data_IF_795317152257
#
_entry.id   IF_795317152257
#
_cell.length_a   1.000
_cell.length_b   1.000
_cell.length_c   1.000
_cell.angle_alpha   90.00
_cell.angle_beta   90.00
_cell.angle_gamma   90.00
#
_symmetry.space_group_name_H-M   'P 1'
#
loop_
_entity.id
_entity.type
_entity.pdbx_description
1 polymer ?
#
# COMPACT_ATOMS: atom_id res chain seq x y z
N UNK A 1 -17.40 0.05 49.51
CA UNK A 1 -17.36 0.72 48.02
C UNK A 1 -18.84 0.56 47.98
N UNK A 2 -19.16 1.38 47.13
CA UNK A 2 -20.42 1.73 46.71
C UNK A 2 -20.49 1.00 45.14
N UNK A 3 -22.04 0.14 45.19
CA UNK A 3 -21.36 -1.11 43.84
C UNK A 3 -22.03 0.20 42.49
N UNK A 4 -22.45 1.44 42.68
CA UNK A 4 -22.60 2.19 41.77
C UNK A 4 -20.94 2.82 41.16
N UNK A 5 -19.72 2.55 41.48
CA UNK A 5 -18.62 2.57 41.55
C UNK A 5 -17.76 1.37 40.38
N UNK A 6 -18.35 0.17 40.55
CA UNK A 6 -17.79 -0.82 40.31
C UNK A 6 -18.59 -0.86 38.76
N UNK A 7 -19.90 -0.39 38.57
CA UNK A 7 -20.78 -0.78 37.21
C UNK A 7 -19.99 0.46 36.26
N UNK A 8 -19.45 1.56 36.88
CA UNK A 8 -19.14 2.60 35.90
C UNK A 8 -17.65 2.73 35.30
N UNK A 9 -16.69 1.91 36.21
CA UNK A 9 -15.52 0.82 35.94
C UNK A 9 -15.40 -0.03 34.71
N UNK A 10 -16.22 -1.15 34.35
CA UNK A 10 -16.43 -1.77 33.91
C UNK A 10 -17.55 -1.19 32.18
N UNK A 11 -18.30 -0.06 32.30
CA UNK A 11 -18.32 0.36 31.35
C UNK A 11 -17.14 1.30 30.84
N UNK A 12 -16.40 1.92 31.48
CA UNK A 12 -15.36 2.32 30.81
C UNK A 12 -14.68 1.35 30.11
N UNK A 13 -14.39 0.22 29.60
CA UNK A 13 -13.53 -0.92 29.29
C UNK A 13 -14.07 -0.86 27.90
N UNK A 14 -14.88 -0.41 27.34
CA UNK A 14 -15.04 -0.70 25.93
C UNK A 14 -15.35 0.22 24.86
N UNK A 15 -14.35 0.95 24.96
CA UNK A 15 -13.63 2.17 24.23
C UNK A 15 -12.31 2.04 24.14
N UNK A 16 -11.65 0.39 23.69
CA UNK A 16 -10.41 0.72 23.27
C UNK A 16 -10.81 0.49 21.62
N UNK A 17 -10.62 1.62 20.80
CA UNK A 17 -10.46 1.39 19.23
C UNK A 17 -9.04 1.20 19.55
N UNK A 18 -8.57 -0.04 18.93
CA UNK A 18 -7.92 -0.98 18.47
C UNK A 18 -7.63 0.04 17.10
N UNK A 19 -6.99 0.87 16.65
CA UNK A 19 -6.08 1.34 15.81
C UNK A 19 -5.03 -0.04 14.86
N UNK A 20 -5.54 -0.89 14.82
CA UNK A 20 -5.10 -2.44 14.43
C UNK A 20 -3.81 -1.39 13.00
N UNK A 21 -2.51 -1.45 13.59
CA UNK A 21 -1.43 -1.27 12.36
C UNK A 21 -1.74 -2.33 11.25
N UNK A 22 -1.89 -1.03 10.10
CA UNK A 22 -2.14 -1.91 8.70
C UNK A 22 -1.07 -3.03 8.43
N UNK A 23 -1.44 -4.26 7.93
CA UNK A 23 -0.28 -5.44 7.39
C UNK A 23 -0.20 -5.35 6.17
N UNK A 24 1.07 -5.12 5.48
CA UNK A 24 1.45 -4.72 4.20
C UNK A 24 2.23 -6.44 4.18
N UNK A 25 1.79 -6.88 2.62
CA UNK A 25 2.47 -8.24 2.13
C UNK A 25 2.81 -7.88 0.57
N UNK A 26 3.56 -8.58 0.49
CA UNK A 26 4.30 -8.81 -1.12
C UNK A 26 4.64 -10.45 -1.50
N UNK A 27 4.25 -10.47 -2.97
CA UNK A 27 4.67 -11.80 -3.70
C UNK A 27 4.71 -11.70 -4.68
N UNK A 28 5.28 -12.55 -5.22
CA UNK A 28 5.95 -12.97 -6.32
C UNK A 28 5.19 -14.52 -6.86
N UNK A 29 4.06 -13.55 -7.52
CA UNK A 29 3.53 -14.97 -8.86
C UNK A 29 3.79 -15.14 -9.77
N UNK A 30 5.11 -14.82 -10.12
CA UNK A 30 5.85 -14.56 -11.47
C UNK A 30 7.25 -15.31 -11.03
N UNK A 31 7.17 -16.33 -10.52
CA UNK A 31 8.18 -17.51 -10.29
C UNK A 31 8.65 -18.12 -11.75
N UNK A 32 9.47 -18.06 -11.82
CA UNK A 32 10.32 -18.60 -13.58
C UNK A 32 9.84 -17.90 -14.05
N UNK A 33 9.60 -16.44 -14.20
CA UNK A 33 9.35 -15.69 -15.41
C UNK A 33 10.66 -14.79 -15.34
N UNK A 34 11.57 -13.82 -16.26
CA UNK A 34 12.49 -13.36 -16.40
C UNK A 34 12.31 -12.17 -15.18
N UNK A 35 10.73 -11.18 -15.02
CA UNK A 35 11.03 -10.29 -14.58
C UNK A 35 10.26 -10.87 -13.12
N UNK A 36 10.10 -12.31 -12.45
CA UNK A 36 9.83 -12.63 -11.73
C UNK A 36 11.35 -13.09 -10.76
N UNK A 37 12.26 -13.37 -11.69
CA UNK A 37 13.53 -13.45 -10.80
C UNK A 37 14.57 -12.17 -11.24
N UNK A 38 14.11 -11.53 -11.71
CA UNK A 38 14.74 -9.72 -11.47
C UNK A 38 14.55 -9.40 -10.19
N UNK A 39 12.92 -9.73 -10.08
CA UNK A 39 12.18 -8.90 -8.38
C UNK A 39 12.69 -9.82 -7.38
N UNK A 40 13.07 -10.91 -7.45
CA UNK A 40 13.49 -11.44 -5.98
C UNK A 40 15.03 -10.96 -6.07
N UNK A 41 15.43 -10.83 -7.33
CA UNK A 41 17.24 -10.61 -7.15
C UNK A 41 17.43 -9.20 -7.13
N UNK A 42 16.84 -7.96 -7.42
CA UNK A 42 17.39 -6.62 -6.78
C UNK A 42 16.65 -5.66 -6.24
N UNK A 43 15.11 -6.43 -5.74
CA UNK A 43 14.15 -5.61 -5.04
C UNK A 43 13.97 -6.34 -4.18
N UNK A 44 13.32 -7.56 -4.12
CA UNK A 44 12.99 -8.36 -3.06
C UNK A 44 11.61 -8.13 -2.43
N UNK A 45 10.90 -8.96 -1.77
CA UNK A 45 9.76 -8.98 -0.88
C UNK A 45 10.19 -8.48 0.15
N UNK A 46 11.22 -8.28 1.12
CA UNK A 46 11.24 -7.70 2.36
C UNK A 46 11.57 -6.17 2.28
N UNK A 47 11.98 -5.56 0.71
CA UNK A 47 12.56 -4.44 0.35
C UNK A 47 10.69 -3.54 0.25
N UNK A 48 10.17 -4.39 -0.67
CA UNK A 48 8.91 -4.37 -0.95
C UNK A 48 8.18 -4.02 -0.10
N UNK A 49 7.90 -4.69 0.82
CA UNK A 49 7.14 -4.72 2.13
C UNK A 49 7.24 -3.38 2.84
N UNK A 50 8.51 -3.11 3.09
CA UNK A 50 9.17 -1.93 4.21
C UNK A 50 8.68 -1.12 2.57
N UNK A 51 8.68 -0.47 1.72
CA UNK A 51 8.75 0.48 0.90
C UNK A 51 6.93 0.67 0.73
N UNK A 52 5.96 -0.36 0.61
CA UNK A 52 4.65 -0.31 0.87
C UNK A 52 4.46 0.68 2.51
N UNK A 53 4.99 0.30 3.16
CA UNK A 53 4.91 0.76 5.15
C UNK A 53 5.17 2.29 4.76
N UNK A 54 6.82 2.45 4.31
CA UNK A 54 6.87 4.08 4.09
C UNK A 54 6.44 5.03 3.26
N UNK A 55 5.87 4.29 1.97
CA UNK A 55 4.90 5.16 1.16
C UNK A 55 3.31 5.54 1.80
N UNK A 56 3.13 4.76 2.52
CA UNK A 56 1.55 4.84 3.17
C UNK A 56 1.40 5.74 4.14
N UNK A 57 3.07 6.10 4.76
CA UNK A 57 3.50 6.61 5.99
C UNK A 57 3.42 8.21 5.33
N UNK A 58 3.95 8.31 4.42
CA UNK A 58 4.60 9.51 3.48
C UNK A 58 3.09 9.89 3.22
N UNK A 59 2.27 9.18 2.03
CA UNK A 59 0.76 9.70 2.08
C UNK A 59 -0.06 10.03 2.65
N UNK A 60 0.01 9.20 4.37
CA UNK A 60 -0.81 10.41 5.30
C UNK A 60 -0.77 11.15 5.47
N UNK A 61 0.74 11.41 5.51
CA UNK A 61 1.13 12.66 5.98
C UNK A 61 0.94 13.80 5.14
N UNK A 62 1.24 13.45 3.68
CA UNK A 62 0.78 14.60 2.46
C UNK A 62 -0.16 14.86 2.49
N UNK A 63 -1.36 14.17 2.81
CA UNK A 63 -2.64 14.58 3.15
C UNK A 63 -3.43 14.60 4.19
N UNK A 64 -2.85 14.66 5.34
CA UNK A 64 -3.16 15.15 6.75
C UNK A 64 -4.02 14.03 7.05
N UNK A 65 -4.15 12.95 6.74
CA UNK A 65 -5.14 11.64 7.35
C UNK A 65 -4.57 10.97 8.70
N UNK A 66 -5.67 11.58 9.60
CA UNK A 66 -5.51 10.79 11.28
C UNK A 66 -6.02 10.01 10.76
N UNK A 67 -5.62 8.46 11.75
CA UNK A 67 -6.53 7.23 11.83
C UNK A 67 -7.44 6.76 11.09
N UNK A 68 -8.30 8.08 11.59
CA UNK A 68 -9.88 8.22 11.19
C UNK A 68 -10.17 8.59 10.41
N UNK A 69 -9.66 9.30 9.45
CA UNK A 69 -9.35 9.67 7.97
C UNK A 69 -9.19 8.64 7.12
N UNK A 70 -8.51 7.85 7.88
CA UNK A 70 -8.13 6.48 6.46
C UNK A 70 -8.92 5.91 6.30
N UNK A 71 -8.93 5.22 4.86
CA UNK A 71 -9.56 4.25 4.73
C UNK A 71 -9.64 2.72 5.88
N UNK A 72 -10.54 1.87 5.93
CA UNK A 72 -10.35 0.82 6.67
C UNK A 72 -10.24 -0.23 6.18
N UNK A 73 -8.43 -0.51 6.06
CA UNK A 73 -8.00 -1.49 5.62
C UNK A 73 -7.12 -1.78 6.85
N UNK A 74 -7.44 -3.54 6.76
CA UNK A 74 -6.55 -3.87 7.93
C UNK A 74 -5.30 -4.57 7.03
N UNK A 75 -5.29 -4.73 6.10
CA UNK A 75 -4.38 -5.26 5.05
C UNK A 75 -4.50 -4.96 3.70
N UNK A 76 -2.88 -4.53 3.11
CA UNK A 76 -2.52 -4.57 2.15
C UNK A 76 -1.48 -4.80 0.97
N UNK A 77 -2.16 -5.48 0.30
CA UNK A 77 -1.48 -6.59 -0.53
C UNK A 77 -0.60 -5.66 -1.90
N UNK A 78 0.57 -6.66 -2.19
CA UNK A 78 1.29 -6.46 -3.44
C UNK A 78 1.61 -7.91 -4.10
N UNK A 79 1.43 -7.44 -5.23
CA UNK A 79 1.70 -9.21 -6.41
C UNK A 79 2.45 -8.62 -7.63
N UNK A 80 3.35 -9.64 -7.76
CA UNK A 80 4.26 -9.71 -9.07
C UNK A 80 3.92 -10.47 -9.65
N UNK A 81 3.28 -10.53 -10.60
CA UNK A 81 2.58 -11.43 -11.56
C UNK A 81 2.90 -11.31 -12.66
N UNK A 82 2.41 -12.54 -13.95
CA UNK A 82 3.10 -12.63 -15.28
C UNK A 82 1.54 -12.26 -15.86
N UNK A 83 1.23 -11.21 -15.75
CA UNK A 83 0.02 -10.50 -16.62
C UNK A 83 0.96 -9.73 -17.75
N UNK A 84 -0.01 -8.95 -18.52
CA UNK A 84 0.45 -7.86 -19.92
C UNK A 84 -0.68 -7.20 -19.88
N UNK A 85 -0.98 -5.94 -19.03
CA UNK A 85 -2.36 -5.10 -19.11
C UNK A 85 -2.08 -3.94 -18.92
N UNK A 86 -0.56 -3.57 -19.03
CA UNK A 86 0.19 -1.98 -18.72
C UNK A 86 1.39 -2.15 -17.23
N UNK A 87 1.63 -1.62 -16.63
CA UNK A 87 3.10 -1.23 -15.79
C UNK A 87 2.74 -1.94 -14.31
N UNK A 88 1.61 -1.42 -13.80
CA UNK A 88 0.80 -1.68 -12.30
C UNK A 88 -0.41 -1.38 -12.46
N UNK A 89 -0.85 -1.73 -11.64
CA UNK A 89 -2.48 -0.64 -11.01
C UNK A 89 -2.90 -1.13 -9.51
N UNK A 90 -3.57 0.03 -9.09
CA UNK A 90 -4.32 -0.43 -8.20
C UNK A 90 -6.09 -0.60 -7.96
N UNK A 91 -6.39 -1.76 -7.02
CA UNK A 91 -7.70 -2.14 -7.11
C UNK A 91 -7.85 -2.15 -5.20
N UNK A 92 -8.92 -1.42 -5.10
CA UNK A 92 -9.41 -1.80 -3.75
C UNK A 92 -7.84 -1.57 -2.77
N UNK A 93 -7.46 -2.16 -1.97
CA UNK A 93 -6.13 -2.49 -0.95
C UNK A 93 -4.74 -3.40 -1.58
N UNK A 94 -5.38 -4.11 -2.92
CA UNK A 94 -4.17 -4.75 -3.87
C UNK A 94 -3.58 -3.70 -4.40
N UNK A 95 -2.20 -4.03 -4.97
CA UNK A 95 -1.32 -3.36 -5.48
C UNK A 95 -1.39 -5.06 -6.82
N UNK A 96 -1.11 -4.89 -8.17
CA UNK A 96 -0.57 -5.84 -8.97
C UNK A 96 0.39 -5.00 -9.86
N UNK A 97 1.60 -5.52 -10.16
CA UNK A 97 3.02 -5.27 -10.95
C UNK A 97 3.33 -6.37 -12.40
N UNK A 98 3.51 -6.26 -13.53
CA UNK A 98 3.52 -6.56 -14.74
C UNK A 98 5.11 -7.13 -14.27
N UNK A 99 5.08 -8.67 -14.04
CA UNK A 99 6.55 -9.34 -14.11
C UNK A 99 7.20 -8.77 -15.72
N UNK A 100 6.63 -8.81 -16.49
CA UNK A 100 6.73 -8.37 -17.82
C UNK A 100 7.30 -7.06 -17.38
N UNK A 101 7.40 -5.95 -17.19
CA UNK A 101 7.61 -4.52 -17.10
C UNK A 101 9.08 -4.73 -16.55
N UNK A 102 9.37 -5.29 -15.15
CA UNK A 102 9.99 -5.32 -14.48
C UNK A 102 10.88 -6.16 -15.38
N UNK A 103 11.26 -7.11 -15.77
CA UNK A 103 11.82 -7.79 -17.07
C UNK A 103 12.14 -6.85 -17.81
N UNK A 104 11.91 -5.87 -18.31
CA UNK A 104 12.27 -5.76 -19.61
C UNK A 104 13.24 -3.77 -19.23
N UNK A 105 12.53 -3.22 -18.35
CA UNK A 105 13.03 -2.14 -17.79
C UNK A 105 14.78 -1.81 -17.96
N UNK A 106 15.06 -1.08 -18.60
CA UNK A 106 16.44 -0.91 -19.21
C UNK A 106 17.32 -0.19 -17.89
N UNK A 107 16.91 0.60 -17.21
CA UNK A 107 17.80 1.37 -16.18
C UNK A 107 17.66 0.67 -14.78
N UNK A 108 17.78 1.47 -13.40
CA UNK A 108 17.79 0.90 -12.10
C UNK A 108 16.24 0.65 -12.08
N UNK A 109 16.07 -1.00 -12.14
CA UNK A 109 14.71 -1.12 -11.71
C UNK A 109 14.13 -0.93 -10.38
N UNK A 110 14.97 -0.90 -9.47
CA UNK A 110 14.87 -0.98 -7.42
C UNK A 110 14.16 0.42 -7.54
N UNK A 111 15.05 1.23 -8.32
CA UNK A 111 14.29 2.94 -8.07
C UNK A 111 12.80 2.94 -9.40
N UNK A 112 13.02 2.60 -9.87
CA UNK A 112 11.80 2.63 -10.73
C UNK A 112 11.26 1.62 -10.14
N UNK A 113 11.10 0.70 -9.50
CA UNK A 113 9.87 0.46 -8.49
C UNK A 113 9.49 1.07 -7.64
N UNK A 114 10.27 1.73 -6.96
CA UNK A 114 10.04 2.43 -5.53
C UNK A 114 8.93 3.33 -6.37
N UNK A 115 8.92 4.65 -7.23
CA UNK A 115 8.26 5.33 -8.00
C UNK A 115 6.80 4.50 -8.29
N UNK A 116 6.80 3.74 -8.77
CA UNK A 116 5.61 2.35 -9.25
C UNK A 116 5.13 2.70 -7.48
N UNK A 117 5.61 1.93 -6.83
CA UNK A 117 4.81 1.50 -5.33
C UNK A 117 4.43 2.76 -5.00
N UNK A 118 5.14 4.27 -5.16
CA UNK A 118 4.40 5.41 -4.60
C UNK A 118 3.39 5.73 -5.05
N UNK A 119 3.26 5.84 -6.36
CA UNK A 119 1.83 5.99 -6.89
C UNK A 119 0.99 4.80 -7.19
N UNK A 120 0.93 3.79 -6.98
CA UNK A 120 -0.07 2.59 -6.75
C UNK A 120 -0.55 2.91 -5.14
N UNK A 121 -0.03 2.54 -4.01
CA UNK A 121 0.04 3.37 -2.65
C UNK A 121 -0.66 4.28 -2.95
N UNK A 122 -0.84 5.61 -3.40
CA UNK A 122 -1.38 6.69 -3.43
C UNK A 122 -3.40 6.42 -3.82
N UNK A 123 -3.14 5.88 -5.04
CA UNK A 123 -4.44 5.03 -5.15
C UNK A 123 -5.25 4.17 -3.80
N UNK A 124 -4.32 3.79 -3.56
CA UNK A 124 -4.73 2.91 -2.34
C UNK A 124 -5.45 3.47 -0.87
N UNK A 125 -4.42 4.91 -0.65
CA UNK A 125 -4.93 5.43 0.34
C UNK A 125 -5.90 6.98 -0.13
N UNK A 126 -5.87 7.12 -1.07
CA UNK A 126 -6.43 8.41 -1.44
C UNK A 126 -7.66 8.28 -1.62
N UNK A 127 -8.49 8.92 -0.56
CA UNK A 127 -9.96 8.80 -0.66
C UNK A 127 -10.19 10.06 -1.82
N UNK A 128 -11.78 9.21 -2.77
CA UNK A 128 -11.83 9.76 -3.95
C UNK A 128 -12.99 10.97 -4.38
N UNK A 129 -12.79 11.77 -3.17
CA UNK A 129 -14.03 13.05 -3.16
C UNK A 129 -13.31 14.32 -3.96
N UNK A 130 -12.41 14.10 -4.09
CA UNK A 130 -12.05 15.57 -5.52
C UNK A 130 -10.77 15.09 -6.38
N UNK A 131 -11.09 14.16 -7.16
CA UNK A 131 -9.96 14.64 -8.34
C UNK A 131 -11.05 14.19 -9.99
N UNK A 132 -10.86 14.46 -10.73
CA UNK A 132 -11.09 13.81 -12.36
C UNK A 132 -9.63 12.87 -12.34
N UNK A 133 -10.15 12.02 -13.46
CA UNK A 133 -8.95 10.98 -13.61
C UNK A 133 -7.05 11.46 -14.14
N UNK A 134 -7.16 13.03 -14.72
CA UNK A 134 -6.01 13.71 -15.35
C UNK A 134 -5.48 14.33 -13.82
N UNK A 135 -6.46 14.74 -12.70
CA UNK A 135 -5.69 15.23 -11.24
C UNK A 135 -5.37 13.75 -11.00
N UNK A 136 -5.93 13.04 -10.59
CA UNK A 136 -5.74 11.61 -9.81
C UNK A 136 -4.28 11.54 -10.33
N UNK A 137 -3.79 11.17 -12.02
CA UNK A 137 -2.59 10.79 -12.61
C UNK A 137 -1.48 11.48 -11.81
N UNK A 138 -1.59 12.90 -12.06
CA UNK A 138 -0.85 14.09 -11.49
C UNK A 138 -0.51 14.30 -10.44
N UNK A 139 -1.45 13.97 -9.56
CA UNK A 139 -0.69 13.50 -7.79
C UNK A 139 0.01 12.38 -8.15
N UNK A 140 0.05 11.66 -8.52
CA UNK A 140 0.41 10.38 -8.56
C UNK A 140 2.09 10.64 -8.90
N UNK A 141 2.48 11.17 -9.65
CA UNK A 141 3.42 11.55 -10.18
C UNK A 141 4.05 12.79 -9.49
N UNK A 142 3.36 13.43 -8.44
CA UNK A 142 4.38 14.27 -7.87
C UNK A 142 4.36 13.99 -6.37
N UNK A 143 3.97 13.06 -6.05
CA UNK A 143 4.04 12.38 -4.50
C UNK A 143 5.09 11.30 -4.62
#
# INVERSE_FOLDING_TARGET
>A
MKPFFLVALILAILAFCTANAVQFQAFNYANGTAGGTRFDSQIGVCYTTQVMSTSSNFIWKTFNQKPADRKNYARVLLAIEPIDIGIAYASSNGIHVCACYIANYSGDVKTEFVGILYHEMTHVWQSTTMAPGGIIEGTHTFV
#
